data_IF_815408546005
#
_entry.id   IF_815408546005
#
_cell.length_a   1.000
_cell.length_b   1.000
_cell.length_c   1.000
_cell.angle_alpha   90.00
_cell.angle_beta   90.00
_cell.angle_gamma   90.00
#
_symmetry.space_group_name_H-M   'P 1'
#
loop_
_entity.id
_entity.type
_entity.pdbx_description
1 polymer ?
#
# COMPACT_ATOMS: atom_id res chain seq x y z
N UNK A 1 20.25 -9.14 14.78
CA UNK A 1 19.70 -10.36 15.54
C UNK A 1 19.22 -10.07 16.55
N UNK A 2 20.34 -9.07 17.63
CA UNK A 2 19.67 -9.01 18.83
C UNK A 2 18.52 -7.64 19.41
N UNK A 3 18.19 -7.10 18.46
CA UNK A 3 17.11 -6.18 18.73
C UNK A 3 15.74 -7.09 18.51
N UNK A 4 16.06 -8.44 17.36
CA UNK A 4 14.51 -8.96 17.42
C UNK A 4 14.56 -10.04 18.38
N UNK A 5 16.09 -10.55 19.35
CA UNK A 5 15.17 -11.09 20.59
C UNK A 5 14.69 -10.59 21.96
N UNK A 6 15.21 -9.33 21.75
CA UNK A 6 14.56 -8.41 22.64
C UNK A 6 13.07 -8.27 22.67
N UNK A 7 12.75 -8.11 21.20
CA UNK A 7 11.46 -8.17 21.14
C UNK A 7 10.63 -9.64 20.65
N UNK A 8 11.17 -10.27 21.44
CA UNK A 8 10.49 -11.72 21.14
C UNK A 8 10.08 -12.20 19.79
N UNK A 9 10.78 -11.43 19.12
CA UNK A 9 10.59 -12.14 17.58
C UNK A 9 11.13 -13.45 17.32
N UNK A 10 10.37 -14.67 16.43
CA UNK A 10 10.67 -15.86 16.37
C UNK A 10 11.74 -16.11 15.62
N UNK A 11 11.19 -15.22 14.28
CA UNK A 11 12.13 -15.51 12.77
C UNK A 11 12.76 -14.45 12.53
N UNK A 12 13.68 -14.40 11.79
CA UNK A 12 14.38 -13.41 10.95
C UNK A 12 14.74 -13.88 10.09
N UNK A 13 13.66 -13.42 8.53
CA UNK A 13 14.39 -13.82 7.11
C UNK A 13 15.12 -12.92 6.65
N UNK A 14 16.55 -13.12 6.32
CA UNK A 14 17.05 -11.93 5.41
C UNK A 14 16.90 -12.38 4.09
N UNK A 15 16.56 -11.27 2.97
CA UNK A 15 16.55 -11.96 1.83
C UNK A 15 17.51 -11.18 0.85
N UNK A 16 18.72 -11.27 1.61
CA UNK A 16 19.66 -10.91 1.31
C UNK A 16 19.83 -9.61 -0.14
N UNK A 17 19.34 -8.90 -0.34
CA UNK A 17 19.30 -7.78 -1.72
C UNK A 17 20.48 -6.20 -0.91
N UNK A 18 20.99 -5.90 -1.77
CA UNK A 18 21.82 -4.59 -1.22
C UNK A 18 21.53 -3.57 -1.13
N UNK A 19 21.55 -3.02 0.31
CA UNK A 19 20.72 -1.58 0.71
C UNK A 19 21.41 -0.42 -0.23
N UNK A 20 20.13 0.25 -0.22
CA UNK A 20 20.62 1.51 -1.25
C UNK A 20 20.24 1.12 -3.08
N UNK A 21 19.83 -0.33 -3.59
CA UNK A 21 19.83 -0.97 -4.55
C UNK A 21 18.71 -1.76 -4.81
N UNK A 22 17.63 -1.36 -3.96
CA UNK A 22 16.32 -2.24 -4.00
C UNK A 22 15.64 -1.95 -5.16
N UNK A 23 15.09 -2.70 -5.79
CA UNK A 23 13.91 -2.51 -6.81
C UNK A 23 13.02 -4.00 -7.20
N UNK A 24 11.55 -3.41 -6.92
CA UNK A 24 10.25 -4.08 -7.44
C UNK A 24 10.66 -5.19 -8.38
N UNK A 25 11.81 -5.94 -9.09
CA UNK A 25 12.22 -6.84 -9.88
C UNK A 25 11.15 -8.46 -9.39
N UNK A 26 10.58 -9.01 -10.35
CA UNK A 26 10.17 -10.06 -10.44
C UNK A 26 10.91 -11.49 -9.29
N UNK A 27 11.94 -11.25 -9.17
CA UNK A 27 12.62 -12.16 -8.08
C UNK A 27 12.40 -11.22 -6.65
N UNK A 28 12.63 -10.74 -6.77
CA UNK A 28 12.33 -9.95 -5.58
C UNK A 28 10.66 -9.89 -4.74
N UNK A 29 10.17 -9.84 -5.63
CA UNK A 29 8.47 -10.47 -5.80
C UNK A 29 8.29 -11.63 -5.23
N UNK A 30 8.87 -12.07 -5.84
CA UNK A 30 8.78 -13.73 -5.72
C UNK A 30 9.34 -14.19 -4.32
N UNK A 31 10.79 -13.77 -3.83
CA UNK A 31 11.23 -13.82 -2.80
C UNK A 31 10.04 -13.93 -1.48
N UNK A 32 9.52 -12.56 -1.71
CA UNK A 32 8.70 -11.76 -0.74
C UNK A 32 7.20 -12.98 -0.46
N UNK A 33 6.84 -13.03 -1.77
CA UNK A 33 5.38 -13.64 -1.97
C UNK A 33 5.63 -15.29 -1.48
N UNK A 34 6.89 -16.11 -1.75
CA UNK A 34 7.12 -17.32 -1.07
C UNK A 34 7.20 -17.14 0.65
N UNK A 35 7.86 -16.19 1.11
CA UNK A 35 7.81 -15.69 2.83
C UNK A 35 6.30 -15.40 3.75
N UNK A 36 5.80 -14.93 2.11
CA UNK A 36 4.22 -14.68 3.27
C UNK A 36 3.39 -15.91 2.52
N UNK A 37 3.83 -17.23 1.62
CA UNK A 37 2.93 -18.20 1.81
C UNK A 37 3.61 -19.12 2.24
N UNK A 38 4.52 -19.04 3.04
CA UNK A 38 5.70 -20.09 4.20
C UNK A 38 5.06 -19.49 5.81
N UNK A 39 4.92 -18.08 5.88
CA UNK A 39 4.58 -17.42 7.14
C UNK A 39 2.87 -17.75 7.36
N UNK A 40 2.45 -17.77 6.30
CA UNK A 40 0.99 -17.23 6.20
C UNK A 40 0.13 -16.39 7.35
N UNK A 41 0.49 -15.39 6.91
CA UNK A 41 0.23 -13.80 8.25
C UNK A 41 -0.77 -13.58 8.04
N UNK A 42 -1.51 -13.28 9.00
CA UNK A 42 -2.98 -12.39 9.31
C UNK A 42 -2.82 -11.09 8.90
N UNK A 43 -1.59 -9.93 9.23
CA UNK A 43 -1.57 -9.31 8.87
C UNK A 43 -0.08 -8.56 8.31
N UNK A 44 0.19 -7.85 7.72
CA UNK A 44 1.80 -7.68 7.13
C UNK A 44 1.72 -6.17 7.55
N UNK A 45 3.18 -5.50 7.68
CA UNK A 45 3.52 -3.68 8.20
C UNK A 45 4.54 -3.68 7.26
N UNK A 46 4.17 -2.30 6.54
CA UNK A 46 5.23 -1.66 5.76
C UNK A 46 5.02 0.30 5.83
N UNK A 47 6.13 0.71 5.15
CA UNK A 47 5.47 2.04 4.71
C UNK A 47 4.54 2.06 3.67
N UNK A 48 3.80 3.13 3.95
CA UNK A 48 2.74 3.77 2.80
C UNK A 48 3.81 4.05 1.60
N UNK A 49 3.34 3.37 0.60
CA UNK A 49 3.96 3.64 -0.67
C UNK A 49 4.01 4.67 -1.68
N UNK A 50 2.92 5.64 -1.08
CA UNK A 50 3.17 6.88 -1.39
C UNK A 50 3.53 8.07 -0.48
N UNK A 51 4.48 7.65 0.49
CA UNK A 51 5.10 8.61 1.44
C UNK A 51 6.51 8.57 0.04
N UNK A 52 6.54 9.29 -1.00
CA UNK A 52 7.87 9.99 -1.17
C UNK A 52 8.65 11.03 -0.97
N UNK A 53 8.13 12.38 -0.15
CA UNK A 53 7.79 13.75 -0.15
C UNK A 53 7.43 13.78 1.05
N UNK A 54 8.29 14.26 1.49
CA UNK A 54 7.50 15.75 3.13
C UNK A 54 8.38 16.83 3.06
N UNK A 55 7.57 17.88 3.59
CA UNK A 55 8.31 19.10 3.33
C UNK A 55 9.56 19.56 3.79
N UNK A 56 10.43 18.91 4.54
CA UNK A 56 12.22 18.88 4.28
C UNK A 56 12.98 17.37 3.91
N UNK A 57 12.16 16.77 3.53
CA UNK A 57 12.54 14.97 3.33
C UNK A 57 12.14 14.58 2.32
N UNK A 58 13.08 14.30 1.58
CA UNK A 58 12.69 12.89 0.30
C UNK A 58 13.17 11.61 0.75
N UNK A 59 12.16 10.56 1.00
CA UNK A 59 11.89 8.83 1.11
C UNK A 59 13.39 8.46 0.36
N UNK A 60 13.67 7.60 1.35
CA UNK A 60 14.61 6.75 0.87
C UNK A 60 13.88 5.67 0.22
N UNK A 61 14.91 5.85 -1.09
CA UNK A 61 13.99 4.59 -2.98
C UNK A 61 13.61 3.48 -1.94
N UNK A 62 15.01 3.19 -1.17
CA UNK A 62 14.47 1.81 -0.28
C UNK A 62 13.24 1.23 0.51
N UNK A 63 12.97 2.89 1.33
CA UNK A 63 11.73 2.43 1.84
C UNK A 63 9.96 2.20 0.75
N UNK A 64 10.39 2.82 -0.36
CA UNK A 64 8.89 2.98 -1.31
C UNK A 64 8.90 1.71 -1.87
N UNK A 65 10.27 0.97 -2.39
CA UNK A 65 10.72 0.16 -3.23
C UNK A 65 10.27 -1.43 -2.15
N UNK A 66 10.36 -1.32 -1.26
CA UNK A 66 9.93 -2.11 -0.03
C UNK A 66 8.61 -2.52 -0.09
N UNK A 67 8.08 -1.11 -0.07
CA UNK A 67 6.65 -0.75 0.12
C UNK A 67 6.24 -1.47 -1.14
N UNK A 68 6.27 -1.25 -2.25
CA UNK A 68 5.91 -1.86 -3.26
C UNK A 68 5.58 -3.23 -3.39
N UNK A 69 7.15 -3.41 -3.35
CA UNK A 69 7.19 -5.65 -3.54
C UNK A 69 6.20 -5.62 -2.28
N UNK A 70 5.80 -5.05 -1.10
CA UNK A 70 4.83 -6.10 -0.18
C UNK A 70 3.24 -5.75 -1.01
N UNK A 71 3.15 -4.92 -1.55
CA UNK A 71 1.88 -4.37 -1.96
C UNK A 71 1.21 -5.42 -3.42
N UNK A 72 2.27 -5.59 -3.74
CA UNK A 72 2.88 -6.86 -5.01
C UNK A 72 2.33 -7.89 -4.78
N UNK A 73 2.81 -8.29 -3.79
CA UNK A 73 3.51 -9.51 -3.24
C UNK A 73 1.82 -10.22 -2.64
N UNK A 74 1.22 -9.43 -1.88
CA UNK A 74 -0.43 -9.35 -1.35
C UNK A 74 -1.22 -9.57 -2.42
N UNK A 75 -1.14 -9.05 -3.50
CA UNK A 75 -2.22 -9.30 -4.78
C UNK A 75 -1.29 -9.20 -6.39
N UNK A 76 -1.00 -10.21 -7.03
CA UNK A 76 -1.08 -11.26 -7.06
C UNK A 76 -0.43 -12.52 -6.40
N UNK A 77 0.74 -12.04 -6.12
CA UNK A 77 1.90 -12.95 -6.21
C UNK A 77 2.19 -13.74 -5.01
N UNK A 78 1.17 -13.74 -3.49
CA UNK A 78 1.01 -14.30 -2.90
C UNK A 78 -0.02 -14.88 -2.85
N UNK A 79 -1.22 -14.65 -3.54
CA UNK A 79 -2.42 -15.04 -3.16
C UNK A 79 -3.54 -15.68 -4.10
N UNK A 80 -2.72 -16.43 -5.37
CA UNK A 80 -2.91 -16.53 -6.35
C UNK A 80 -2.07 -17.64 -6.42
N UNK A 81 -2.20 -19.15 -6.95
CA UNK A 81 -1.36 -20.15 -8.05
C UNK A 81 -0.40 -19.81 -9.28
N UNK A 82 -1.31 -18.62 -10.21
CA UNK A 82 -1.30 -18.40 -11.27
C UNK A 82 -0.06 -17.60 -11.37
N UNK A 83 0.26 -16.91 -10.65
CA UNK A 83 1.44 -15.79 -10.25
C UNK A 83 2.58 -16.65 -9.16
N UNK A 84 4.22 -17.15 -9.94
CA UNK A 84 4.98 -17.92 -9.21
C UNK A 84 4.19 -19.14 -9.23
N UNK A 85 3.86 -20.03 -10.37
CA UNK A 85 3.46 -21.19 -9.90
C UNK A 85 4.59 -21.91 -9.76
N UNK A 86 5.56 -21.97 -9.53
CA UNK A 86 6.93 -22.67 -9.31
C UNK A 86 6.77 -22.91 -7.78
N UNK A 87 6.53 -21.81 -6.86
CA UNK A 87 5.95 -21.78 -5.62
C UNK A 87 5.43 -23.10 -5.33
N UNK A 88 4.35 -23.28 -5.96
CA UNK A 88 3.47 -24.38 -5.41
C UNK A 88 3.73 -25.39 -6.27
N UNK A 89 3.64 -25.61 -7.33
CA UNK A 89 4.94 -27.15 -8.03
C UNK A 89 5.63 -27.82 -7.34
N UNK A 90 6.30 -26.87 -7.05
CA UNK A 90 7.82 -27.18 -6.90
C UNK A 90 8.27 -26.86 -5.66
N UNK A 91 7.98 -26.09 -4.23
CA UNK A 91 8.15 -25.47 -3.30
C UNK A 91 6.93 -26.04 -2.76
N UNK A 92 5.88 -26.49 -3.02
CA UNK A 92 3.93 -26.94 -2.30
C UNK A 92 3.98 -25.94 -1.45
N UNK A 93 4.29 -24.69 -1.87
CA UNK A 93 3.38 -23.39 -0.82
C UNK A 93 1.87 -22.78 -1.69
N UNK A 94 1.29 -23.50 -0.49
CA UNK A 94 -0.06 -22.97 -0.60
C UNK A 94 -0.31 -20.94 -0.89
N UNK A 95 -1.04 -20.57 -1.46
CA UNK A 95 -1.39 -19.32 -1.72
C UNK A 95 -1.72 -19.18 -0.29
N UNK A 96 -1.58 -17.51 -0.35
CA UNK A 96 -1.91 -17.09 1.83
C UNK A 96 -2.71 -15.84 1.12
N UNK A 97 -3.52 -15.02 1.43
CA UNK A 97 -4.20 -14.04 1.60
C UNK A 97 -4.20 -13.46 3.01
N UNK A 98 -3.10 -12.16 3.55
CA UNK A 98 -3.32 -11.67 5.07
C UNK A 98 -4.67 -10.91 4.80
N UNK A 99 -5.12 -10.79 5.95
CA UNK A 99 -6.40 -10.13 6.59
C UNK A 99 -6.21 -8.79 6.38
N UNK A 100 -5.40 -8.36 7.09
CA UNK A 100 -4.90 -6.56 6.92
C UNK A 100 -3.88 -5.98 6.69
N UNK A 101 -3.35 -5.24 6.09
CA UNK A 101 -2.27 -4.50 5.88
C UNK A 101 -2.12 -2.90 6.81
N UNK A 102 -0.99 -2.76 7.33
CA UNK A 102 -0.52 -1.88 8.51
C UNK A 102 0.30 -0.88 7.77
N UNK A 103 0.02 0.34 7.65
CA UNK A 103 1.22 1.24 6.61
C UNK A 103 1.49 2.43 7.93
N UNK A 104 2.74 2.71 8.29
CA UNK A 104 3.42 3.44 8.88
C UNK A 104 2.97 4.85 7.91
N UNK A 105 2.83 5.84 8.14
CA UNK A 105 2.75 6.96 7.84
C UNK A 105 3.49 8.14 8.24
N UNK A 106 4.01 9.17 7.10
CA UNK A 106 4.49 10.73 7.71
C UNK A 106 3.86 11.40 8.96
N UNK A 107 2.58 11.06 8.73
CA UNK A 107 1.60 12.11 9.59
C UNK A 107 1.02 10.83 10.40
N UNK A 108 0.38 11.50 11.77
CA UNK A 108 -0.23 10.57 12.50
C UNK A 108 -1.79 10.62 12.15
N UNK A 109 -2.24 10.62 10.68
CA UNK A 109 -3.53 10.25 10.88
C UNK A 109 -3.41 8.95 10.82
N UNK A 110 -3.77 7.92 11.71
CA UNK A 110 -4.07 6.64 11.34
C UNK A 110 -4.37 5.96 13.16
N UNK A 111 -4.95 4.73 13.41
CA UNK A 111 -5.25 4.16 14.07
C UNK A 111 -3.84 4.12 14.80
N UNK A 112 -4.03 4.96 16.54
CA UNK A 112 -2.67 4.97 17.15
C UNK A 112 -3.01 3.79 18.24
N UNK A 113 -1.97 2.81 18.23
CA UNK A 113 -1.63 1.83 19.21
C UNK A 113 -0.86 2.36 20.29
N UNK A 114 -1.33 2.06 21.72
CA UNK A 114 -1.03 2.49 23.08
C UNK A 114 0.76 1.54 23.14
N UNK A 115 1.77 2.25 23.38
CA UNK A 115 3.18 1.39 23.63
C UNK A 115 3.34 1.87 24.82
N UNK A 116 2.69 2.89 25.94
CA UNK A 116 3.42 3.08 27.04
C UNK A 116 4.03 2.17 27.73
N UNK A 117 3.27 1.03 27.75
CA UNK A 117 3.58 -0.21 28.54
C UNK A 117 5.04 -0.49 27.86
N UNK A 118 5.68 -0.38 27.09
CA UNK A 118 6.47 -1.35 26.17
C UNK A 118 7.61 -0.20 25.81
N UNK A 119 7.40 0.84 25.83
CA UNK A 119 8.31 2.08 25.29
C UNK A 119 9.56 2.03 25.51
N UNK A 120 10.13 1.57 26.72
CA UNK A 120 11.62 0.69 27.03
C UNK A 120 11.88 -0.61 26.76
N UNK A 121 11.10 -1.48 26.22
CA UNK A 121 11.38 -2.52 25.29
C UNK A 121 12.18 -1.80 24.26
N UNK A 122 10.82 -1.48 23.28
CA UNK A 122 11.06 -0.29 22.36
C UNK A 122 12.56 0.19 21.98
N UNK A 123 13.25 0.85 22.83
CA UNK A 123 14.37 1.57 22.69
C UNK A 123 15.18 0.34 23.08
N UNK A 124 15.66 -0.19 24.19
CA UNK A 124 16.44 -1.77 24.36
C UNK A 124 16.53 -2.18 22.64
N UNK A 125 15.42 -2.53 21.92
CA UNK A 125 15.72 -3.11 20.46
C UNK A 125 16.37 -2.29 19.98
N UNK A 126 16.14 -0.88 19.48
CA UNK A 126 16.97 0.22 18.57
C UNK A 126 17.93 0.52 19.30
N UNK A 127 18.36 0.23 20.60
CA UNK A 127 19.47 0.24 20.97
C UNK A 127 20.80 -0.50 20.78
N UNK A 128 20.17 -1.77 20.30
CA UNK A 128 20.43 -3.22 19.81
C UNK A 128 21.39 -2.75 18.83
N UNK A 129 21.24 -1.88 17.98
CA UNK A 129 21.53 -1.72 16.63
C UNK A 129 22.66 -0.02 16.44
N UNK A 130 24.15 -0.86 17.31
CA UNK A 130 24.97 -0.16 18.05
C UNK A 130 25.99 0.60 16.60
N UNK A 131 25.70 0.13 15.46
CA UNK A 131 26.50 1.10 13.94
C UNK A 131 25.44 2.10 13.84
N UNK A 132 24.22 1.92 14.20
CA UNK A 132 23.24 3.14 13.06
C UNK A 132 22.82 4.16 14.02
N UNK A 133 23.13 4.48 15.04
CA UNK A 133 22.52 5.51 16.11
C UNK A 133 23.61 6.64 16.12
N UNK A 134 23.21 7.85 16.27
CA UNK A 134 23.77 8.95 16.71
C UNK A 134 23.64 9.57 18.02
N UNK A 135 24.13 10.55 18.94
CA UNK A 135 23.88 10.99 19.67
C UNK A 135 22.60 11.61 19.89
N UNK A 136 21.61 11.36 20.69
CA UNK A 136 19.77 11.81 20.90
C UNK A 136 19.07 11.15 20.75
N UNK A 137 19.44 9.72 19.30
CA UNK A 137 18.42 9.09 18.52
C UNK A 137 17.64 8.60 19.37
N UNK A 138 17.41 8.07 21.21
CA UNK A 138 17.25 7.43 21.87
C UNK A 138 15.75 8.86 22.08
N UNK A 139 16.30 9.54 22.45
CA UNK A 139 15.44 10.76 22.80
C UNK A 139 14.42 11.33 21.73
N UNK A 140 14.63 11.74 20.44
CA UNK A 140 13.95 11.78 19.31
C UNK A 140 13.47 10.79 19.13
N UNK A 141 12.93 9.30 19.26
CA UNK A 141 12.21 8.41 18.77
C UNK A 141 11.02 8.43 20.23
N UNK A 142 12.11 8.71 21.18
CA UNK A 142 10.85 8.60 22.15
C UNK A 142 9.82 10.24 22.42
N UNK A 143 10.45 11.15 21.94
CA UNK A 143 9.53 12.25 21.80
C UNK A 143 8.39 12.28 20.58
N UNK A 144 8.71 11.49 19.14
CA UNK A 144 7.86 11.05 18.38
C UNK A 144 6.92 9.76 18.83
N UNK A 145 7.10 9.23 19.81
CA UNK A 145 6.03 8.25 20.16
C UNK A 145 4.90 9.22 21.31
N UNK A 146 6.17 9.71 22.62
CA UNK A 146 4.96 10.34 23.21
C UNK A 146 4.10 11.18 22.39
N UNK A 147 4.70 12.52 21.35
CA UNK A 147 3.87 13.16 20.63
C UNK A 147 2.47 12.61 19.90
N UNK A 148 2.58 11.62 19.51
CA UNK A 148 1.61 10.52 18.93
C UNK A 148 1.03 10.17 19.68
N UNK A 149 1.51 10.21 20.99
CA UNK A 149 0.11 9.67 21.97
C UNK A 149 -0.56 10.73 22.61
N UNK A 150 -0.35 11.84 22.85
CA UNK A 150 -0.44 12.51 23.30
C UNK A 150 -2.37 12.59 22.61
N UNK A 151 -2.30 13.06 21.04
CA UNK A 151 -3.87 12.95 20.44
C UNK A 151 -4.84 12.42 20.93
N UNK A 152 -4.43 10.95 21.71
CA UNK A 152 -4.99 9.69 21.85
C UNK A 152 -5.19 9.89 23.44
N UNK A 153 -4.78 10.71 24.48
CA UNK A 153 -4.37 10.57 25.53
C UNK A 153 -3.83 9.15 26.39
N UNK A 154 -3.05 8.15 25.36
CA UNK A 154 -1.45 7.49 25.57
C UNK A 154 -0.26 8.10 26.08
N UNK A 155 0.32 7.80 26.89
CA UNK A 155 1.76 8.26 27.75
C UNK A 155 2.53 8.10 25.76
N UNK A 156 2.53 6.82 25.35
CA UNK A 156 2.98 6.89 24.30
C UNK A 156 2.46 6.42 22.74
N UNK A 157 2.73 6.33 21.96
CA UNK A 157 1.64 5.58 20.56
C UNK A 157 2.61 5.22 19.63
N UNK A 158 2.35 4.41 18.82
CA UNK A 158 2.85 3.95 16.84
C UNK A 158 0.89 4.32 16.50
N UNK A 159 1.65 4.94 15.31
CA UNK A 159 0.41 5.15 14.26
C UNK A 159 0.47 4.77 13.02
N UNK A 160 -0.54 3.73 12.53
CA UNK A 160 -0.79 2.85 11.37
C UNK A 160 -2.33 3.26 10.63
N UNK A 161 -1.92 3.46 9.13
CA UNK A 161 -3.27 3.82 8.22
C UNK A 161 -3.92 2.09 8.01
N UNK A 162 -4.43 1.41 8.55
CA UNK A 162 -4.62 0.11 8.85
C UNK A 162 -5.75 -0.29 7.06
N UNK A 163 -5.47 -1.16 6.31
CA UNK A 163 -6.10 -1.52 5.12
C UNK A 163 -6.61 -2.89 5.50
N UNK A 164 -8.17 -3.07 5.76
CA UNK A 164 -8.54 -4.36 5.84
C UNK A 164 -8.73 -4.91 4.66
N UNK A 165 -8.42 -6.05 4.73
CA UNK A 165 -7.76 -6.77 2.95
C UNK A 165 -9.12 -7.81 2.77
N UNK A 166 -10.06 -8.57 3.97
CA UNK A 166 -10.91 -9.61 3.68
C UNK A 166 -11.86 -8.23 4.44
N UNK A 167 -13.06 -8.47 4.02
CA UNK A 167 -14.44 -7.67 4.09
C UNK A 167 -15.65 -8.46 4.12
N UNK A 168 -15.34 -9.50 4.69
CA UNK A 168 -16.29 -10.50 5.27
C UNK A 168 -17.13 -11.00 3.77
N UNK A 169 -16.79 -11.14 2.62
CA UNK A 169 -16.95 -11.11 1.63
C UNK A 169 -16.29 -12.91 1.30
N UNK A 170 -17.41 -13.91 1.66
CA UNK A 170 -17.38 -15.01 1.83
C UNK A 170 -17.45 -15.29 0.18
N UNK A 171 -16.92 -16.23 -0.72
CA UNK A 171 -16.89 -16.58 -1.68
C UNK A 171 -18.43 -17.11 -1.78
N UNK A 172 -19.67 -16.40 -1.59
CA UNK A 172 -20.64 -16.38 -1.93
C UNK A 172 -21.73 -16.13 -2.79
N UNK A 173 -20.94 -16.68 -4.04
CA UNK A 173 -21.45 -16.18 -6.18
C UNK A 173 -22.71 -16.18 -5.67
N UNK A 174 -23.57 -17.18 -4.93
CA UNK A 174 -24.53 -17.60 -5.40
C UNK A 174 -25.75 -16.26 -4.72
N UNK A 175 -25.27 -15.61 -3.72
CA UNK A 175 -26.17 -14.76 -2.91
C UNK A 175 -26.05 -13.37 -3.57
N UNK A 176 -24.81 -12.97 -3.68
CA UNK A 176 -25.00 -11.61 -5.28
C UNK A 176 -25.61 -11.87 -6.73
N UNK A 177 -25.91 -13.47 -6.93
CA UNK A 177 -26.69 -13.63 -8.08
C UNK A 177 -27.86 -13.69 -7.81
N UNK A 178 -29.18 -14.04 -6.38
CA UNK A 178 -30.24 -13.59 -5.82
C UNK A 178 -30.58 -12.04 -6.11
N UNK A 179 -29.47 -10.69 -5.11
CA UNK A 179 -29.99 -9.67 -5.07
C UNK A 179 -29.89 -9.55 -6.24
N UNK A 180 -29.04 -9.47 -7.38
CA UNK A 180 -29.10 -9.26 -8.89
C UNK A 180 -30.36 -9.49 -9.71
N UNK A 181 -31.12 -10.77 -9.85
CA UNK A 181 -32.30 -10.73 -10.24
C UNK A 181 -33.67 -10.81 -9.79
N UNK A 182 -33.22 -10.43 -8.40
CA UNK A 182 -34.46 -9.14 -7.48
C UNK A 182 -34.74 -7.99 -7.59
N UNK A 183 -34.01 -7.41 -8.47
CA UNK A 183 -34.31 -6.01 -8.86
C UNK A 183 -34.12 -5.68 -10.60
N UNK A 184 -34.56 -6.83 -11.21
CA UNK A 184 -35.23 -6.44 -12.27
C UNK A 184 -36.84 -5.94 -12.12
N UNK A 185 -37.21 -4.84 -12.84
CA UNK A 185 -38.67 -4.36 -12.57
C UNK A 185 -39.22 -5.61 -14.27
N UNK A 186 -40.17 -5.80 -13.61
CA UNK A 186 -40.97 -6.82 -14.28
C UNK A 186 -41.78 -5.48 -15.61
N UNK A 187 -40.95 -5.66 -17.05
CA UNK A 187 -41.57 -4.76 -17.96
C UNK A 187 -42.97 -5.37 -18.47
N UNK A 188 -44.15 -4.66 -17.94
CA UNK A 188 -45.35 -4.95 -18.60
C UNK A 188 -45.54 -3.69 -19.78
N UNK A 189 -45.22 -4.27 -20.95
CA UNK A 189 -46.21 -4.66 -22.33
C UNK A 189 -47.59 -3.21 -21.97
N UNK A 190 -47.74 -2.12 -22.81
CA UNK A 190 -48.80 -1.89 -23.48
C UNK A 190 -48.12 -0.58 -25.04
N UNK A 191 -49.04 -1.04 -25.52
CA UNK A 191 -48.88 0.01 -26.72
C UNK A 191 -49.90 1.37 -26.76
N UNK A 192 -49.57 1.68 -28.03
CA UNK A 192 -50.30 2.69 -29.13
C UNK A 192 -50.07 4.45 -28.10
N UNK A 193 -49.76 5.38 -29.49
CA UNK A 193 -50.13 6.07 -30.22
C UNK A 193 -49.66 6.85 -31.61
N UNK A 194 -50.09 7.31 -32.31
CA UNK A 194 -49.79 8.44 -33.39
C UNK A 194 -49.28 9.82 -33.37
N UNK A 195 -48.29 10.02 -33.79
CA UNK A 195 -47.93 11.56 -34.48
C UNK A 195 -47.11 11.62 -35.08
N UNK A 196 -47.36 12.52 -36.25
CA UNK A 196 -46.58 13.37 -37.27
C UNK A 196 -46.12 14.33 -37.01
N UNK A 197 -44.79 14.53 -37.76
CA UNK A 197 -44.49 15.98 -38.55
C UNK A 197 -42.61 16.45 -38.13
N UNK A 198 -41.81 16.74 -38.18
CA UNK A 198 -41.36 17.45 -40.45
C UNK A 198 -40.16 17.60 -40.08
N UNK A 199 -39.80 17.60 -41.02
CA UNK A 199 -38.03 18.22 -41.85
C UNK A 199 -38.22 19.38 -41.10
N UNK A 200 -36.48 19.89 -40.69
CA UNK A 200 -35.61 20.85 -41.54
C UNK A 200 -34.25 20.67 -40.68
N UNK A 201 -33.20 20.29 -41.72
CA UNK A 201 -32.28 20.88 -42.63
C UNK A 201 -31.26 22.21 -42.25
N UNK A 202 -29.97 22.19 -42.42
CA UNK A 202 -29.15 23.35 -42.60
C UNK A 202 -28.51 23.79 -41.51
N UNK A 203 -27.26 23.89 -41.33
CA UNK A 203 -26.36 24.56 -41.99
C UNK A 203 -24.62 24.71 -41.02
N UNK A 204 -23.80 24.20 -42.00
CA UNK A 204 -22.67 24.53 -42.64
C UNK A 204 -21.67 25.04 -41.57
N UNK A 205 -20.46 24.36 -41.70
CA UNK A 205 -18.98 24.80 -42.08
C UNK A 205 -18.59 25.73 -40.82
N UNK A 206 -17.39 25.62 -40.30
CA UNK A 206 -16.15 26.16 -40.93
C UNK A 206 -14.88 25.43 -39.66
N UNK A 207 -14.33 25.00 -40.85
CA UNK A 207 -12.31 24.34 -40.86
C UNK A 207 -11.50 25.67 -40.61
N UNK A 208 -10.59 25.44 -39.62
CA UNK A 208 -8.98 26.27 -39.47
C UNK A 208 -8.79 25.81 -38.39
N UNK A 209 -7.25 24.78 -39.05
CA UNK A 209 -6.12 24.58 -38.03
C UNK A 209 -4.93 25.05 -38.75
N UNK A 210 -3.44 24.97 -38.53
CA UNK A 210 -2.77 25.57 -37.33
C UNK A 210 -2.14 26.74 -37.96
N UNK A 211 -1.45 27.69 -37.32
CA UNK A 211 -0.17 28.09 -37.56
C UNK A 211 1.13 28.40 -36.67
N UNK A 212 2.48 28.16 -36.69
CA UNK A 212 3.79 28.26 -36.30
C UNK A 212 4.35 29.22 -36.06
N UNK A 213 5.31 29.31 -34.78
CA UNK A 213 6.32 29.49 -34.32
C UNK A 213 6.81 31.16 -35.00
N UNK A 214 7.25 31.54 -34.15
CA UNK A 214 8.66 32.92 -34.17
C UNK A 214 9.06 32.60 -32.94
N UNK A 215 10.48 32.08 -33.31
CA UNK A 215 11.82 32.83 -31.72
C UNK A 215 11.95 34.26 -31.85
N UNK A 216 12.19 34.66 -30.61
CA UNK A 216 13.22 36.13 -30.92
C UNK A 216 14.51 35.48 -29.21
N UNK A 217 15.20 36.25 -29.70
CA UNK A 217 16.63 35.92 -28.54
C UNK A 217 16.92 37.29 -27.83
N UNK A 218 17.65 36.93 -26.71
CA UNK A 218 18.45 38.03 -25.70
C UNK A 218 18.28 38.10 -24.53
N UNK A 219 19.38 38.18 -23.83
CA UNK A 219 20.55 38.39 -24.30
C UNK A 219 21.18 38.31 -22.11
N UNK A 220 22.43 38.11 -22.14
CA UNK A 220 23.59 38.18 -21.24
C UNK A 220 23.54 38.80 -20.03
N UNK A 221 23.64 38.61 -18.92
CA UNK A 221 24.76 39.90 -18.11
C UNK A 221 25.27 38.96 -16.90
N UNK A 222 26.66 38.71 -16.68
CA UNK A 222 27.55 38.69 -15.07
C UNK A 222 27.17 37.71 -14.50
#
# INVERSE_FOLDING_TARGET
RAAAKILGVKHTVFLGYEDGYLYPTLEVRKDVARQIRIHKPDVILCFDPTMRIADTYVNHPDHIEASEVVLRSINPDASTRQMFPELWTDEHLEPHKPKALFLTTFDDKGTAIDIGDVLDTKMKALMAHTSQLWPGAEDMVRGWAKEAGKRYGYKAAETYRIVRLDDGASNDDETRTRRRTARRPRTSARASARGRRTAQSARSRSTRAPRKATSSRRKRAR
#
